data_IF_906813749562
#
_entry.id   IF_906813749562
#
_cell.length_a   1.000
_cell.length_b   1.000
_cell.length_c   1.000
_cell.angle_alpha   90.00
_cell.angle_beta   90.00
_cell.angle_gamma   90.00
#
_symmetry.space_group_name_H-M   'P 1'
#
loop_
_entity.id
_entity.type
_entity.pdbx_description
1 polymer ?
#
# COMPACT_ATOMS: atom_id res chain seq x y z
N UNK A 1 18.96 -64.29 52.43
CA UNK A 1 19.74 -63.40 51.54
C UNK A 1 19.22 -64.12 50.06
N UNK A 2 18.04 -63.17 49.58
CA UNK A 2 17.09 -63.81 48.51
C UNK A 2 17.85 -63.30 47.35
N UNK A 3 18.31 -64.06 46.83
CA UNK A 3 18.65 -63.64 44.72
C UNK A 3 17.58 -62.88 43.73
N UNK A 4 17.41 -61.82 43.70
CA UNK A 4 16.58 -61.51 42.56
C UNK A 4 16.89 -61.82 41.23
N UNK A 5 16.38 -62.49 39.93
CA UNK A 5 17.01 -62.19 39.06
C UNK A 5 17.08 -61.43 37.97
N UNK A 6 17.90 -61.41 37.27
CA UNK A 6 18.17 -59.97 35.90
C UNK A 6 17.17 -59.48 35.49
N UNK A 7 16.41 -58.53 35.13
CA UNK A 7 15.19 -58.17 34.22
C UNK A 7 16.13 -58.31 32.97
N UNK A 8 15.92 -59.26 31.69
CA UNK A 8 16.18 -59.02 30.81
C UNK A 8 15.09 -57.88 29.94
N UNK A 9 15.54 -56.74 30.21
CA UNK A 9 15.34 -55.78 29.21
C UNK A 9 14.99 -56.57 27.45
N UNK A 10 14.02 -56.90 27.60
CA UNK A 10 13.83 -56.84 25.85
C UNK A 10 12.99 -55.91 25.69
N UNK A 11 13.89 -55.03 24.97
CA UNK A 11 12.99 -54.20 23.97
C UNK A 11 12.73 -54.28 22.90
N UNK A 12 11.37 -54.88 22.95
CA UNK A 12 10.64 -54.85 21.92
C UNK A 12 11.16 -54.08 20.87
N UNK A 13 12.03 -54.59 19.75
CA UNK A 13 12.02 -53.84 18.40
C UNK A 13 10.30 -53.88 17.75
N UNK A 14 9.83 -52.88 17.98
CA UNK A 14 8.36 -53.07 17.05
C UNK A 14 9.09 -53.15 15.60
N UNK A 15 8.30 -53.35 14.96
CA UNK A 15 8.75 -53.85 13.61
C UNK A 15 8.17 -52.58 12.82
N UNK A 16 9.33 -51.27 12.72
CA UNK A 16 9.14 -50.20 11.74
C UNK A 16 8.68 -50.63 10.39
N UNK A 17 7.27 -50.88 10.24
CA UNK A 17 7.19 -51.35 9.08
C UNK A 17 7.45 -50.71 7.82
N UNK A 18 8.21 -51.11 6.92
CA UNK A 18 9.10 -50.22 5.88
C UNK A 18 7.89 -50.11 4.75
N UNK A 19 6.69 -50.80 4.64
CA UNK A 19 5.65 -49.91 4.02
C UNK A 19 5.56 -48.08 4.33
N UNK A 20 5.28 -48.57 5.83
CA UNK A 20 5.20 -46.83 6.52
C UNK A 20 5.85 -45.56 5.98
N UNK A 21 7.20 -46.22 6.38
CA UNK A 21 8.23 -45.32 5.94
C UNK A 21 8.24 -45.13 4.63
N UNK A 22 8.09 -45.87 3.58
CA UNK A 22 7.91 -45.56 1.88
C UNK A 22 7.03 -44.63 1.83
N UNK A 23 5.77 -44.75 2.21
CA UNK A 23 4.82 -43.42 2.00
C UNK A 23 5.01 -42.33 2.84
N UNK A 24 5.43 -42.37 3.58
CA UNK A 24 5.73 -41.02 4.16
C UNK A 24 6.43 -40.38 3.50
N UNK A 25 7.70 -41.03 3.23
CA UNK A 25 8.98 -40.55 2.80
C UNK A 25 8.39 -39.83 0.75
N UNK A 26 7.21 -40.70 0.52
CA UNK A 26 6.20 -40.24 -0.71
C UNK A 26 5.99 -38.90 -0.46
N UNK A 27 5.39 -39.00 0.27
CA UNK A 27 3.86 -37.87 0.86
C UNK A 27 5.31 -36.47 1.29
N UNK A 28 6.49 -36.99 1.76
CA UNK A 28 7.24 -35.63 2.39
C UNK A 28 7.64 -35.31 0.81
N UNK A 29 8.18 -35.99 0.39
CA UNK A 29 8.61 -36.04 -1.63
C UNK A 29 7.56 -34.91 -2.34
N UNK A 30 6.34 -35.68 -2.46
CA UNK A 30 5.69 -34.73 -2.89
C UNK A 30 5.27 -33.05 -2.41
N UNK A 31 4.34 -33.19 -0.93
CA UNK A 31 4.87 -32.12 -0.06
C UNK A 31 6.14 -31.00 -0.55
N UNK A 32 7.16 -31.54 -0.75
CA UNK A 32 8.68 -30.94 -0.62
C UNK A 32 8.19 -29.92 -2.19
N UNK A 33 7.89 -30.50 -3.54
CA UNK A 33 7.43 -30.19 -5.06
C UNK A 33 6.23 -29.51 -5.11
N UNK A 34 5.32 -29.93 -4.12
CA UNK A 34 4.14 -28.67 -4.13
C UNK A 34 4.97 -27.28 -3.53
N UNK A 35 5.52 -27.40 -2.76
CA UNK A 35 6.07 -26.20 -1.62
C UNK A 35 7.30 -25.73 -2.43
N UNK A 36 7.74 -26.04 -3.58
CA UNK A 36 8.56 -25.76 -4.48
C UNK A 36 8.27 -25.10 -5.80
N UNK A 37 6.55 -25.60 -6.15
CA UNK A 37 6.11 -25.21 -7.45
C UNK A 37 5.34 -23.91 -6.51
N UNK A 38 5.03 -23.88 -5.62
CA UNK A 38 3.81 -22.50 -5.26
C UNK A 38 4.94 -21.96 -4.84
N UNK A 39 6.15 -21.63 -4.23
CA UNK A 39 7.18 -21.01 -4.58
C UNK A 39 7.81 -20.12 -5.68
N UNK A 40 7.74 -20.94 -6.64
CA UNK A 40 8.27 -20.41 -8.17
C UNK A 40 7.01 -19.63 -8.70
N UNK A 41 5.53 -19.61 -8.26
CA UNK A 41 4.49 -19.47 -8.63
C UNK A 41 4.52 -17.76 -7.86
N UNK A 42 4.52 -18.09 -6.71
CA UNK A 42 4.11 -16.16 -6.09
C UNK A 42 5.37 -15.94 -6.25
N UNK A 43 6.77 -16.07 -6.65
CA UNK A 43 7.88 -15.38 -7.56
C UNK A 43 7.41 -14.71 -8.99
N UNK A 44 6.63 -15.39 -9.34
CA UNK A 44 6.09 -14.76 -10.69
C UNK A 44 5.45 -14.27 -10.75
N UNK A 45 4.18 -14.18 -9.88
CA UNK A 45 3.48 -13.30 -9.32
C UNK A 45 4.03 -12.11 -9.06
N UNK A 46 5.32 -11.96 -8.23
CA UNK A 46 5.30 -10.75 -7.60
C UNK A 46 6.60 -10.29 -8.41
N UNK A 47 7.25 -10.54 -9.53
CA UNK A 47 7.74 -10.41 -11.12
C UNK A 47 6.62 -9.35 -12.32
N UNK A 48 5.52 -10.32 -11.90
CA UNK A 48 4.40 -9.80 -12.62
C UNK A 48 3.50 -8.42 -11.87
N UNK A 49 3.22 -8.05 -10.57
CA UNK A 49 3.42 -7.03 -10.03
C UNK A 49 4.30 -5.96 -10.35
N UNK A 50 6.05 -5.99 -9.86
CA UNK A 50 6.53 -5.73 -9.82
C UNK A 50 6.67 -4.63 -11.52
N UNK A 51 6.12 -5.52 -12.51
CA UNK A 51 6.37 -5.14 -13.79
C UNK A 51 5.07 -4.11 -14.06
N UNK A 52 4.02 -4.83 -13.66
CA UNK A 52 2.69 -3.91 -13.49
C UNK A 52 2.92 -2.23 -13.40
N UNK A 53 3.27 -2.82 -11.79
CA UNK A 53 3.24 -0.92 -10.60
C UNK A 53 4.41 -0.43 -11.63
N UNK A 54 5.88 -0.91 -12.83
CA UNK A 54 6.47 -0.25 -13.20
C UNK A 54 5.99 0.76 -14.91
N UNK A 55 4.77 -0.34 -15.10
CA UNK A 55 3.73 0.14 -16.29
C UNK A 55 2.58 1.68 -15.69
N UNK A 56 2.42 1.55 -14.59
CA UNK A 56 1.31 1.81 -13.98
C UNK A 56 1.85 3.27 -13.65
N UNK A 57 2.60 3.22 -12.98
CA UNK A 57 3.16 4.39 -11.93
C UNK A 57 3.44 5.45 -12.39
N UNK A 58 3.82 5.80 -14.10
CA UNK A 58 4.57 6.61 -14.66
C UNK A 58 3.01 6.92 -14.87
N UNK A 59 2.09 6.93 -15.71
CA UNK A 59 0.08 7.29 -16.10
C UNK A 59 -0.20 7.65 -15.02
N UNK A 60 -0.13 6.78 -13.71
CA UNK A 60 -0.52 7.71 -12.57
C UNK A 60 -0.40 8.91 -12.08
N UNK A 61 0.83 8.89 -12.29
CA UNK A 61 1.63 10.03 -11.63
C UNK A 61 2.07 11.14 -12.61
N UNK A 62 1.58 11.27 -13.57
CA UNK A 62 1.38 11.99 -15.12
C UNK A 62 0.14 12.92 -14.60
N UNK A 63 -1.17 11.81 -14.57
CA UNK A 63 -2.44 12.08 -14.12
C UNK A 63 -2.63 13.11 -13.30
N UNK A 64 -2.29 12.30 -12.12
CA UNK A 64 -1.96 13.32 -10.76
C UNK A 64 -1.41 14.70 -10.76
N UNK A 65 -0.31 14.90 -11.53
CA UNK A 65 0.72 16.08 -11.58
C UNK A 65 -0.05 16.92 -12.46
N UNK A 66 -1.03 16.31 -13.83
CA UNK A 66 -1.94 17.21 -14.76
C UNK A 66 -3.18 17.86 -14.02
N UNK A 67 -3.97 17.07 -12.99
CA UNK A 67 -4.65 17.58 -12.62
C UNK A 67 -4.66 18.55 -11.15
N UNK A 68 -3.32 18.51 -10.46
CA UNK A 68 -2.92 19.07 -9.27
C UNK A 68 -2.66 20.46 -9.80
N UNK A 69 -1.94 20.44 -11.45
CA UNK A 69 -1.76 22.49 -11.54
C UNK A 69 -3.21 23.07 -12.22
N UNK A 70 -4.05 22.11 -12.88
CA UNK A 70 -5.15 22.69 -13.41
C UNK A 70 -6.48 23.24 -12.01
N UNK A 71 -6.38 22.37 -10.83
CA UNK A 71 -6.61 22.54 -9.96
C UNK A 71 -6.37 23.60 -8.63
N UNK A 72 -4.31 23.86 -8.99
CA UNK A 72 -4.05 24.85 -8.13
C UNK A 72 -4.11 25.91 -8.86
N UNK A 73 -4.24 26.15 -10.46
CA UNK A 73 -4.59 27.16 -11.42
C UNK A 73 -6.29 27.65 -10.89
N UNK A 74 -7.02 26.55 -10.99
CA UNK A 74 -8.43 27.19 -11.10
C UNK A 74 -8.27 27.95 -9.46
N UNK A 75 -7.92 27.30 -8.42
CA UNK A 75 -8.12 27.90 -7.24
C UNK A 75 -7.19 29.45 -6.99
N UNK A 76 -6.31 29.72 -7.24
CA UNK A 76 -5.94 30.80 -7.72
C UNK A 76 -6.35 31.66 -8.88
N UNK A 77 -6.81 31.33 -9.57
CA UNK A 77 -8.44 32.54 -10.56
C UNK A 77 -9.23 32.60 -9.51
N UNK A 78 -9.58 31.90 -8.62
CA UNK A 78 -11.28 32.02 -7.82
C UNK A 78 -10.28 33.03 -6.67
N UNK A 79 -9.44 32.87 -6.53
CA UNK A 79 -8.85 33.57 -4.83
C UNK A 79 -8.48 35.30 -5.62
N UNK A 80 -8.12 35.15 -7.28
CA UNK A 80 -7.74 36.29 -7.45
C UNK A 80 -8.77 37.33 -7.70
N UNK A 81 -10.12 36.13 -8.13
CA UNK A 81 -11.81 36.95 -8.71
C UNK A 81 -12.25 37.76 -7.38
N UNK A 82 -11.75 36.50 -5.86
CA UNK A 82 -12.51 37.14 -4.49
C UNK A 82 -11.50 38.25 -4.19
N UNK A 83 -10.45 38.40 -4.48
CA UNK A 83 -9.83 39.50 -4.07
C UNK A 83 -10.16 40.73 -4.08
N UNK A 84 -10.09 40.53 -5.86
CA UNK A 84 -10.56 41.69 -6.18
C UNK A 84 -11.79 42.46 -6.07
N UNK A 85 -12.80 41.40 -5.96
CA UNK A 85 -14.36 41.45 -5.44
C UNK A 85 -14.45 42.24 -3.98
N UNK A 86 -13.81 41.97 -3.19
CA UNK A 86 -13.16 41.93 -1.62
C UNK A 86 -12.95 43.63 -1.68
N UNK A 87 -12.16 44.16 -2.85
CA UNK A 87 -11.64 45.32 -2.59
C UNK A 87 -12.38 46.56 -3.38
N UNK A 88 -13.26 46.07 -4.24
CA UNK A 88 -14.61 46.60 -5.10
C UNK A 88 -15.31 47.06 -3.80
N UNK A 89 -16.14 46.28 -2.76
CA UNK A 89 -17.24 45.74 -1.62
C UNK A 89 -15.84 46.99 -0.91
N UNK A 90 -15.07 46.64 -0.35
CA UNK A 90 -14.24 47.73 0.56
C UNK A 90 -14.43 49.09 0.66
N UNK A 91 -14.05 49.42 -0.72
CA UNK A 91 -14.75 50.63 -1.84
C UNK A 91 -16.13 51.36 -1.35
N UNK A 92 -17.08 50.26 -1.26
CA UNK A 92 -18.81 50.70 -1.48
C UNK A 92 -18.78 50.65 -0.11
N UNK A 93 -18.28 50.94 0.75
CA UNK A 93 -18.43 50.83 2.46
C UNK A 93 -18.75 49.51 3.12
N UNK A 94 -18.81 48.38 2.21
CA UNK A 94 -19.53 47.28 2.86
C UNK A 94 -18.26 46.06 3.26
N UNK A 95 -17.77 46.33 4.50
CA UNK A 95 -16.59 45.67 5.65
C UNK A 95 -17.16 44.28 5.49
N UNK A 96 -17.85 43.77 5.73
CA UNK A 96 -18.44 42.82 6.24
C UNK A 96 -18.39 41.16 4.92
N UNK A 97 -18.98 42.09 3.82
CA UNK A 97 -18.85 41.16 2.54
C UNK A 97 -17.48 41.09 2.04
N UNK A 98 -16.86 42.29 2.37
CA UNK A 98 -15.55 42.40 1.87
C UNK A 98 -14.58 41.47 2.60
N UNK A 99 -14.38 41.16 4.17
CA UNK A 99 -13.68 40.32 4.77
C UNK A 99 -14.28 38.86 4.46
N UNK A 100 -15.44 38.65 4.45
CA UNK A 100 -15.91 37.32 3.88
C UNK A 100 -14.91 36.87 2.54
N UNK A 101 -14.85 38.08 1.72
CA UNK A 101 -14.37 37.38 0.07
C UNK A 101 -12.83 37.40 0.04
N UNK A 102 -11.97 38.05 1.25
CA UNK A 102 -10.70 38.02 1.56
C UNK A 102 -10.33 36.70 2.23
N UNK A 103 -11.18 36.52 3.30
CA UNK A 103 -10.86 35.15 4.09
C UNK A 103 -11.40 33.89 2.71
N UNK A 104 -11.97 34.39 2.30
CA UNK A 104 -12.13 33.09 0.61
C UNK A 104 -11.18 32.94 -0.46
N UNK A 105 -10.21 34.16 -0.62
CA UNK A 105 -9.12 34.62 -1.14
C UNK A 105 -8.49 34.16 -0.35
N UNK A 106 -8.02 33.65 0.85
CA UNK A 106 -6.79 33.55 1.25
C UNK A 106 -6.91 31.62 1.60
N UNK A 107 -7.97 31.47 2.02
CA UNK A 107 -8.60 29.96 1.73
C UNK A 107 -8.33 29.68 0.00
N UNK A 108 -8.59 30.19 -0.70
CA UNK A 108 -8.10 29.48 -1.91
C UNK A 108 -6.64 29.41 -2.38
N UNK A 109 -6.10 30.62 -2.11
CA UNK A 109 -4.42 30.44 -2.09
C UNK A 109 -3.80 29.76 -1.22
N UNK A 110 -4.27 29.17 -0.47
CA UNK A 110 -3.51 28.17 0.93
C UNK A 110 -3.76 26.95 0.13
N UNK A 111 -4.88 26.43 -0.24
CA UNK A 111 -5.83 25.29 -1.23
C UNK A 111 -4.87 24.86 -2.32
N UNK A 112 -4.78 26.13 -3.25
CA UNK A 112 -3.70 25.87 -4.13
C UNK A 112 -2.31 25.56 -4.03
N UNK A 113 -1.66 26.42 -2.96
CA UNK A 113 -0.19 25.73 -2.47
C UNK A 113 -0.01 24.34 -2.14
N UNK A 114 -1.25 24.01 -1.12
CA UNK A 114 -1.51 23.11 -0.59
C UNK A 114 -1.32 21.78 -1.79
N UNK A 115 -2.40 21.98 -2.64
CA UNK A 115 -2.26 21.02 -3.62
C UNK A 115 -1.22 21.33 -4.84
N UNK A 116 -0.42 22.20 -4.42
CA UNK A 116 0.67 22.02 -5.37
C UNK A 116 1.72 20.92 -4.34
N UNK A 117 2.25 21.37 -3.20
CA UNK A 117 2.98 20.73 -2.52
C UNK A 117 2.57 19.25 -2.31
N UNK A 118 1.39 18.93 -2.08
CA UNK A 118 0.93 17.12 -2.05
C UNK A 118 1.09 17.05 -3.50
N UNK A 119 1.38 17.40 -4.52
CA UNK A 119 1.71 16.94 -6.01
C UNK A 119 3.02 16.96 -5.77
N UNK A 120 3.71 16.97 -5.28
CA UNK A 120 5.26 17.08 -5.60
C UNK A 120 6.28 15.90 -4.51
N UNK A 121 5.15 15.67 -3.74
CA UNK A 121 5.65 14.32 -2.34
C UNK A 121 5.16 12.54 -3.67
#
# INVERSE_FOLDING_TARGET
MTTMPPRNEESQDFPVSPLLNSTVDDLLAQIEHEAKCRRREARALRRRIRRQRRKVQPLHLRVVRTSSTIASAGLALIGAVAFAASGIMFLLGDVVTAKSLLALASAAWSGAAGVVVLSRR
#
